data_IF_718992369069
#
_entry.id   IF_718992369069
#
_cell.length_a   1.000
_cell.length_b   1.000
_cell.length_c   1.000
_cell.angle_alpha   90.00
_cell.angle_beta   90.00
_cell.angle_gamma   90.00
#
_symmetry.space_group_name_H-M   'P 1'
#
loop_
_entity.id
_entity.type
_entity.pdbx_description
1 polymer ?
#
# COMPACT_ATOMS: atom_id res chain seq x y z
N UNK A 1 -10.51 6.13 38.45
CA UNK A 1 -11.55 6.10 39.46
C UNK A 1 -11.46 4.72 39.31
N UNK A 2 -11.04 3.47 40.76
CA UNK A 2 -11.32 2.17 40.58
C UNK A 2 -12.39 1.38 41.48
N UNK A 3 -13.48 0.65 40.98
CA UNK A 3 -14.83 0.69 40.90
C UNK A 3 -14.42 -0.67 42.39
N UNK A 4 -14.55 0.12 43.82
CA UNK A 4 -14.73 -0.90 44.70
C UNK A 4 -15.85 -1.61 44.65
N UNK A 5 -15.68 -3.17 44.47
CA UNK A 5 -16.52 -3.91 44.35
C UNK A 5 -16.46 -4.20 45.86
N UNK A 6 -17.93 -4.48 46.74
CA UNK A 6 -18.34 -5.27 47.94
C UNK A 6 -17.89 -6.84 47.80
N UNK A 7 -17.01 -7.09 48.61
CA UNK A 7 -16.29 -8.39 48.91
C UNK A 7 -14.63 -8.73 48.62
N UNK A 8 -13.86 -8.98 49.29
CA UNK A 8 -12.35 -9.65 49.14
C UNK A 8 -12.54 -10.40 48.15
N UNK A 9 -12.34 -10.20 46.81
CA UNK A 9 -12.36 -10.64 45.53
C UNK A 9 -10.59 -11.55 45.39
N UNK A 10 -11.47 -13.07 45.59
CA UNK A 10 -10.12 -13.91 45.44
C UNK A 10 -9.23 -13.93 44.78
N UNK A 11 -9.42 -13.37 43.33
CA UNK A 11 -8.67 -12.99 42.69
C UNK A 11 -7.25 -12.41 42.91
N UNK A 12 -8.08 -11.32 43.87
CA UNK A 12 -6.70 -9.88 43.53
C UNK A 12 -5.36 -10.54 44.64
N UNK A 13 -5.57 -11.83 45.55
CA UNK A 13 -4.13 -12.50 46.04
C UNK A 13 -3.49 -13.16 45.10
N UNK A 14 -3.68 -13.21 43.62
CA UNK A 14 -3.14 -13.65 42.47
C UNK A 14 -2.97 -12.50 41.59
N UNK A 15 -2.54 -11.61 41.83
CA UNK A 15 -2.47 -10.42 41.23
C UNK A 15 -1.18 -9.32 41.90
N UNK A 16 0.03 -9.71 42.00
CA UNK A 16 1.14 -9.06 42.39
C UNK A 16 1.56 -8.08 41.67
N UNK A 17 1.11 -6.52 42.45
CA UNK A 17 1.46 -5.10 41.99
C UNK A 17 2.89 -5.12 41.66
N UNK A 18 3.40 -5.64 42.12
CA UNK A 18 5.12 -5.40 41.69
C UNK A 18 6.07 -5.93 41.14
N UNK A 19 5.58 -6.33 40.32
CA UNK A 19 6.32 -7.61 39.08
C UNK A 19 5.65 -7.45 37.68
N UNK A 20 4.66 -6.76 37.75
CA UNK A 20 3.82 -6.94 36.04
C UNK A 20 4.29 -6.06 35.39
N UNK A 21 5.21 -4.79 35.08
CA UNK A 21 5.52 -3.54 35.12
C UNK A 21 7.06 -3.23 34.21
N UNK A 22 7.50 -4.41 34.31
CA UNK A 22 9.34 -4.76 34.33
C UNK A 22 9.63 -5.38 32.99
N UNK A 23 8.36 -6.57 32.58
CA UNK A 23 9.26 -7.81 32.06
C UNK A 23 8.73 -7.92 31.04
N UNK A 24 8.11 -7.21 30.43
CA UNK A 24 7.16 -7.63 28.62
C UNK A 24 7.27 -6.58 27.91
N UNK A 25 8.30 -5.98 27.95
CA UNK A 25 8.95 -5.03 26.69
C UNK A 25 9.97 -5.93 26.36
N UNK A 26 10.04 -7.17 26.29
CA UNK A 26 10.93 -8.05 25.06
C UNK A 26 11.34 -7.27 23.71
N UNK A 27 12.38 -6.55 23.37
CA UNK A 27 12.45 -5.88 22.31
C UNK A 27 12.62 -7.34 21.08
N UNK A 28 11.70 -7.27 20.50
CA UNK A 28 11.32 -8.05 19.23
C UNK A 28 12.23 -6.48 18.73
N UNK A 29 13.57 -6.40 18.44
CA UNK A 29 13.84 -5.78 17.53
C UNK A 29 13.39 -6.33 16.32
N UNK A 30 12.80 -5.38 16.08
CA UNK A 30 11.86 -4.79 14.53
C UNK A 30 12.94 -4.64 13.27
N UNK A 31 13.07 -5.55 12.59
CA UNK A 31 13.53 -5.43 11.51
C UNK A 31 13.17 -4.15 10.64
N UNK A 32 13.43 -3.06 11.01
CA UNK A 32 13.15 -1.78 10.21
C UNK A 32 12.73 -2.13 8.92
N UNK A 33 11.25 -2.08 8.87
CA UNK A 33 10.41 -2.87 7.75
C UNK A 33 10.41 -1.10 7.08
N UNK A 34 10.90 -0.90 6.23
CA UNK A 34 11.28 0.68 5.57
C UNK A 34 9.91 1.03 5.16
N UNK A 35 9.29 1.36 5.89
CA UNK A 35 8.04 2.09 4.97
C UNK A 35 8.40 2.67 3.84
N UNK A 36 7.71 1.62 2.66
CA UNK A 36 7.52 2.29 1.54
C UNK A 36 7.02 3.50 1.31
N UNK A 37 7.86 4.38 0.04
CA UNK A 37 7.07 5.85 0.63
C UNK A 37 5.49 5.55 0.01
N UNK A 38 4.33 5.99 0.80
CA UNK A 38 3.17 5.65 0.35
C UNK A 38 2.95 6.79 -0.17
N UNK A 39 2.23 7.13 -1.50
CA UNK A 39 1.58 8.26 -1.92
C UNK A 39 0.08 8.31 -2.60
N UNK A 40 -0.48 9.20 -2.22
CA UNK A 40 -2.09 9.35 -2.55
C UNK A 40 -2.32 9.11 -3.80
N UNK A 41 -2.90 8.95 -4.93
CA UNK A 41 -3.15 8.52 -5.91
C UNK A 41 -4.88 9.18 -5.72
N UNK A 42 -5.94 9.83 -6.59
CA UNK A 42 -7.48 9.81 -6.98
C UNK A 42 -7.07 9.81 -8.33
N UNK A 43 -8.50 8.53 -8.31
CA UNK A 43 -8.16 8.50 -10.24
C UNK A 43 -10.07 8.43 -10.06
N UNK A 44 -10.61 8.57 -11.16
CA UNK A 44 -11.95 8.65 -11.56
C UNK A 44 -12.02 6.70 -12.35
N UNK A 45 -12.50 5.67 -11.87
CA UNK A 45 -13.10 4.66 -12.38
C UNK A 45 -14.53 4.16 -12.64
N UNK A 46 -14.81 3.60 -13.64
CA UNK A 46 -16.34 3.23 -13.52
C UNK A 46 -17.11 2.65 -12.12
N UNK A 47 -18.18 2.66 -11.90
CA UNK A 47 -18.89 2.22 -10.61
C UNK A 47 -18.47 0.80 -10.66
N UNK A 48 -18.89 -0.10 -11.91
CA UNK A 48 -18.81 -1.26 -12.12
C UNK A 48 -17.71 -2.20 -11.33
N UNK A 49 -16.37 -1.56 -12.01
CA UNK A 49 -15.13 -2.55 -11.59
C UNK A 49 -14.74 -1.46 -10.40
N UNK A 50 -15.43 -0.71 -9.87
CA UNK A 50 -15.28 0.11 -8.38
C UNK A 50 -15.85 -1.55 -7.48
N UNK A 51 -17.01 -2.03 -7.64
CA UNK A 51 -18.39 -3.02 -7.22
C UNK A 51 -17.45 -4.19 -6.93
N UNK A 52 -16.99 -4.56 -8.43
CA UNK A 52 -16.17 -6.06 -8.75
C UNK A 52 -14.66 -5.94 -7.92
N UNK A 53 -14.38 -4.52 -7.57
CA UNK A 53 -13.08 -4.75 -6.50
C UNK A 53 -12.91 -4.59 -5.11
N UNK A 54 -14.49 -4.40 -4.91
CA UNK A 54 -14.82 -4.39 -3.22
C UNK A 54 -14.91 -5.96 -3.14
N UNK A 55 -15.68 -6.68 -3.61
CA UNK A 55 -15.93 -8.34 -3.65
C UNK A 55 -14.40 -8.49 -4.01
N UNK A 56 -13.52 -8.52 -4.84
CA UNK A 56 -12.77 -9.57 -4.61
C UNK A 56 -11.71 -8.75 -3.10
N UNK A 57 -11.85 -7.89 -2.75
CA UNK A 57 -10.95 -7.46 -1.31
C UNK A 57 -11.81 -7.92 -0.29
N UNK A 58 -13.51 -8.00 -0.34
CA UNK A 58 -13.89 -8.98 0.43
C UNK A 58 -13.59 -10.40 0.79
N UNK A 59 -13.48 -11.14 -0.40
CA UNK A 59 -13.26 -12.48 -0.46
C UNK A 59 -12.18 -12.87 -0.28
N UNK A 60 -11.21 -12.17 -0.87
CA UNK A 60 -9.55 -12.61 -0.40
C UNK A 60 -9.05 -11.86 0.65
N UNK A 61 -8.84 -12.97 2.05
CA UNK A 61 -8.22 -12.73 3.44
C UNK A 61 -6.61 -12.21 3.09
N UNK A 62 -7.12 -10.99 4.12
CA UNK A 62 -5.45 -10.24 3.80
C UNK A 62 -5.07 -9.60 2.18
N UNK A 63 -6.46 -8.96 1.57
CA UNK A 63 -6.26 -8.34 0.58
C UNK A 63 -6.29 -6.81 1.22
N UNK A 64 -5.83 -6.14 0.70
CA UNK A 64 -6.60 -4.65 0.62
C UNK A 64 -6.51 -4.15 -0.91
N UNK A 65 -7.58 -2.89 -0.80
CA UNK A 65 -8.17 -2.46 -1.89
C UNK A 65 -6.69 -1.64 -3.12
N UNK A 66 -5.97 -0.98 -1.69
CA UNK A 66 -4.45 -0.68 -2.25
C UNK A 66 -3.66 -1.63 -3.01
N UNK A 67 -3.56 -3.04 -2.19
CA UNK A 67 -2.80 -3.73 -2.75
C UNK A 67 -3.30 -4.80 -4.28
N UNK A 68 -4.39 -4.56 -4.07
CA UNK A 68 -5.26 -5.13 -5.65
C UNK A 68 -4.95 -3.92 -6.57
N UNK A 69 -5.22 -2.77 -6.70
CA UNK A 69 -4.32 -1.71 -7.78
C UNK A 69 -3.22 -1.83 -7.83
N UNK A 70 -2.43 -1.65 -6.53
CA UNK A 70 -0.43 -1.83 -6.99
C UNK A 70 -0.41 -2.73 -7.80
N UNK A 71 -1.01 -4.03 -7.60
CA UNK A 71 -0.73 -5.36 -8.24
C UNK A 71 -1.88 -5.44 -9.86
N UNK A 72 -2.30 -4.97 -10.14
CA UNK A 72 -3.17 -4.30 -11.33
C UNK A 72 -2.48 -3.85 -12.44
N UNK A 73 -1.95 -2.25 -11.58
CA UNK A 73 -1.36 -1.64 -12.15
C UNK A 73 0.36 -1.81 -13.03
N UNK A 74 0.69 -3.02 -11.82
CA UNK A 74 2.18 -3.23 -12.24
C UNK A 74 1.95 -4.45 -13.41
N UNK A 75 0.64 -5.24 -13.33
CA UNK A 75 0.60 -5.98 -14.35
C UNK A 75 0.16 -5.05 -15.65
N UNK A 76 -0.42 -4.47 -15.12
CA UNK A 76 -0.63 -3.53 -16.87
C UNK A 76 0.31 -2.80 -17.21
N UNK A 77 1.65 -2.42 -16.43
CA UNK A 77 2.78 -1.72 -16.70
C UNK A 77 3.87 -2.64 -18.00
N UNK A 78 3.81 -3.91 -17.00
CA UNK A 78 4.51 -4.93 -17.84
C UNK A 78 3.98 -5.39 -18.90
N UNK A 79 2.52 -5.42 -18.70
CA UNK A 79 2.04 -5.62 -20.44
C UNK A 79 2.29 -4.56 -21.47
N UNK A 80 1.87 -3.31 -21.16
CA UNK A 80 2.13 -2.28 -21.95
C UNK A 80 4.16 -2.10 -22.58
N UNK A 81 4.92 -2.73 -21.27
CA UNK A 81 6.48 -2.80 -21.61
C UNK A 81 6.48 -3.94 -22.52
N UNK A 82 5.87 -4.84 -22.63
CA UNK A 82 5.85 -5.95 -23.37
C UNK A 82 5.46 -5.69 -25.19
N UNK A 83 4.35 -5.21 -25.14
CA UNK A 83 3.47 -5.03 -26.65
C UNK A 83 4.17 -3.64 -27.23
N UNK A 84 4.32 -2.58 -26.91
CA UNK A 84 4.38 -1.35 -27.16
C UNK A 84 6.17 -0.58 -27.23
N UNK A 85 6.66 -0.73 -28.10
CA UNK A 85 7.67 -0.16 -29.16
C UNK A 85 7.32 1.50 -29.08
N UNK A 86 8.42 2.29 -28.28
CA UNK A 86 7.94 3.86 -28.29
C UNK A 86 9.22 4.29 -29.56
N UNK A 87 9.25 5.43 -30.07
CA UNK A 87 9.86 5.90 -31.00
C UNK A 87 10.25 7.18 -30.74
N UNK A 88 10.98 7.75 -30.30
CA UNK A 88 11.04 9.14 -30.59
C UNK A 88 10.43 9.92 -31.91
N UNK A 89 9.43 11.10 -31.84
CA UNK A 89 9.34 11.93 -33.16
C UNK A 89 10.45 12.57 -33.30
N UNK A 90 11.54 13.08 -32.95
CA UNK A 90 12.29 14.30 -33.57
C UNK A 90 13.39 13.06 -34.54
N UNK A 91 13.94 11.95 -33.61
CA UNK A 91 14.90 11.26 -34.47
C UNK A 91 14.43 9.85 -35.06
N UNK A 92 13.25 9.57 -35.07
CA UNK A 92 13.00 8.49 -35.48
C UNK A 92 13.30 7.25 -35.22
N UNK A 93 14.64 6.84 -34.23
CA UNK A 93 14.58 5.97 -33.45
C UNK A 93 13.96 5.11 -32.10
N UNK A 94 13.90 3.83 -31.96
CA UNK A 94 13.00 3.22 -31.08
C UNK A 94 13.78 4.10 -29.95
N UNK A 95 13.46 4.96 -28.95
CA UNK A 95 13.51 5.12 -27.21
C UNK A 95 13.38 3.68 -26.28
N UNK A 96 12.70 2.50 -27.24
CA UNK A 96 12.39 1.46 -26.41
C UNK A 96 11.72 0.71 -26.99
N UNK A 97 12.71 -1.08 -26.95
CA UNK A 97 12.38 -2.05 -28.02
C UNK A 97 11.06 -2.49 -26.87
N UNK A 98 10.56 -4.00 -27.88
CA UNK A 98 9.37 -4.81 -27.24
C UNK A 98 10.50 -5.45 -26.12
N UNK A 99 10.00 -5.04 -25.13
CA UNK A 99 9.74 -5.92 -24.01
C UNK A 99 10.81 -5.41 -22.86
N UNK A 100 11.18 -3.75 -22.86
CA UNK A 100 12.49 -2.88 -22.18
C UNK A 100 11.24 -2.15 -21.57
N UNK A 101 12.21 -1.66 -20.19
CA UNK A 101 11.01 -1.10 -19.13
C UNK A 101 10.95 -0.05 -20.16
N UNK A 102 10.01 1.23 -19.48
CA UNK A 102 9.73 2.37 -20.12
C UNK A 102 10.73 3.26 -19.44
N UNK A 103 11.36 4.20 -19.94
CA UNK A 103 12.12 5.37 -19.97
C UNK A 103 12.31 6.24 -18.60
N UNK A 104 12.73 6.57 -17.89
CA UNK A 104 12.89 7.80 -16.76
C UNK A 104 12.02 9.44 -17.84
N UNK A 105 11.08 9.83 -17.23
CA UNK A 105 10.96 10.83 -17.70
C UNK A 105 11.60 11.74 -17.50
N UNK A 106 12.09 12.65 -17.99
CA UNK A 106 13.24 13.75 -17.99
C UNK A 106 12.53 14.85 -17.29
N UNK A 107 11.17 15.12 -17.21
CA UNK A 107 10.41 16.25 -16.63
C UNK A 107 9.53 15.50 -15.62
N UNK A 108 9.12 15.87 -14.52
CA UNK A 108 7.71 15.99 -13.60
C UNK A 108 6.68 16.57 -14.89
N UNK A 109 5.65 15.57 -14.74
CA UNK A 109 4.48 15.79 -15.57
C UNK A 109 3.91 17.02 -14.83
N UNK A 110 3.47 18.31 -15.97
CA UNK A 110 2.91 19.33 -15.31
C UNK A 110 1.82 19.25 -14.95
N UNK A 111 1.28 19.60 -13.53
CA UNK A 111 -0.18 18.98 -12.70
C UNK A 111 -0.47 20.38 -12.99
N UNK A 112 -1.68 20.98 -13.64
CA UNK A 112 -2.67 21.83 -13.79
C UNK A 112 -3.58 21.50 -14.69
N UNK A 113 -4.29 22.62 -14.30
CA UNK A 113 -5.20 22.89 -15.57
C UNK A 113 -4.56 23.85 -17.20
N UNK A 114 -4.61 23.46 -18.10
CA UNK A 114 -3.84 23.96 -19.07
C UNK A 114 -3.89 25.62 -19.00
N UNK A 115 -2.88 26.17 -19.16
CA UNK A 115 -3.05 27.85 -19.37
C UNK A 115 -3.14 28.14 -20.21
N UNK A 116 -4.69 28.65 -20.46
CA UNK A 116 -5.52 29.47 -22.06
C UNK A 116 -4.55 30.72 -21.58
#
# INVERSE_FOLDING_TARGET
MSRKTIGENPLDLLINPSESRKSLVSEKKGESIQKKKQQRLTVQISHEIIEEGKNAVYWCRGMTYAKLVETGLKKAIQELEKNIAIYDETTGKPLKKKGEKFPTRKEDLKSGRPIK
#
